data_IF_452960825004
#
_entry.id   IF_452960825004
#
_cell.length_a   1.000
_cell.length_b   1.000
_cell.length_c   1.000
_cell.angle_alpha   90.00
_cell.angle_beta   90.00
_cell.angle_gamma   90.00
#
_symmetry.space_group_name_H-M   'P 1'
#
loop_
_entity.id
_entity.type
_entity.pdbx_description
1 polymer ?
#
# COMPACT_ATOMS: atom_id res chain seq x y z
N UNK A 1 11.92 12.61 5.80
CA UNK A 1 11.38 11.95 5.93
C UNK A 1 10.68 10.68 5.35
N UNK A 2 11.23 9.22 4.96
CA UNK A 2 9.96 8.61 3.98
C UNK A 2 8.90 7.91 5.01
N UNK A 3 7.82 9.12 5.03
CA UNK A 3 6.63 8.99 5.63
C UNK A 3 6.02 7.29 5.80
N UNK A 4 6.25 6.37 4.79
CA UNK A 4 5.34 5.39 4.68
C UNK A 4 5.77 3.99 4.70
N UNK A 5 7.35 3.96 5.47
CA UNK A 5 8.43 2.80 5.86
C UNK A 5 8.41 1.67 4.82
N UNK A 6 8.24 2.17 3.95
CA UNK A 6 8.30 1.51 2.12
C UNK A 6 9.98 1.16 1.99
N UNK A 7 11.10 1.88 2.45
CA UNK A 7 12.32 2.02 2.23
C UNK A 7 13.24 1.51 3.65
N UNK A 8 13.69 0.34 3.60
CA UNK A 8 14.80 0.13 4.37
C UNK A 8 16.18 -0.27 3.52
N UNK A 9 17.40 -0.15 4.59
CA UNK A 9 18.03 0.17 4.35
C UNK A 9 19.21 -0.43 5.35
N UNK A 10 20.55 -1.31 4.87
CA UNK A 10 21.19 -1.37 6.00
C UNK A 10 22.98 -1.27 5.35
N UNK A 11 23.64 -0.81 6.29
CA UNK A 11 24.77 -0.15 6.12
C UNK A 11 25.52 -1.62 7.10
N UNK A 12 26.81 -2.30 6.71
CA UNK A 12 27.64 -2.55 7.24
C UNK A 12 29.14 -2.50 6.85
N UNK A 13 29.65 -2.71 7.93
CA UNK A 13 31.60 -2.50 7.53
C UNK A 13 32.04 -3.27 8.93
N UNK A 14 33.07 -4.23 7.93
CA UNK A 14 34.04 -5.14 8.97
C UNK A 14 35.04 -4.76 8.56
N UNK A 15 35.72 -4.53 9.87
CA UNK A 15 37.55 -4.96 9.74
C UNK A 15 38.06 -6.07 10.39
N UNK A 16 39.09 -6.31 10.02
CA UNK A 16 39.53 -7.64 10.49
C UNK A 16 40.87 -7.60 10.70
N UNK A 17 41.23 -7.06 11.98
CA UNK A 17 42.96 -6.81 12.53
C UNK A 17 43.59 -7.76 11.87
N UNK A 18 43.54 -9.18 12.02
CA UNK A 18 44.23 -10.25 11.53
C UNK A 18 44.72 -10.32 10.27
N UNK A 19 44.38 -9.39 9.30
CA UNK A 19 44.82 -9.63 7.64
C UNK A 19 44.37 -8.33 7.48
N UNK A 20 44.27 -7.36 7.55
CA UNK A 20 44.13 -5.98 7.37
C UNK A 20 42.63 -5.86 6.41
N UNK A 21 41.80 -6.85 6.20
CA UNK A 21 40.83 -6.94 5.30
C UNK A 21 39.69 -6.32 5.64
N UNK A 22 38.82 -4.89 5.09
CA UNK A 22 37.97 -4.28 5.07
C UNK A 22 37.24 -4.99 4.42
N UNK A 23 35.54 -5.10 5.07
CA UNK A 23 34.24 -5.33 4.06
C UNK A 23 33.18 -4.28 4.09
N UNK A 24 32.98 -4.03 3.64
CA UNK A 24 31.57 -3.33 3.43
C UNK A 24 30.64 -3.74 2.42
N UNK A 25 29.02 -3.63 3.19
CA UNK A 25 28.17 -3.66 2.49
C UNK A 25 27.42 -2.88 2.75
N UNK A 26 26.72 -2.23 1.48
CA UNK A 26 24.93 -1.66 1.57
C UNK A 26 24.28 -2.34 1.44
N UNK A 27 22.79 -2.50 1.52
CA UNK A 27 21.69 -2.68 0.60
C UNK A 27 20.16 -2.07 1.07
N UNK A 28 19.41 -2.18 0.13
CA UNK A 28 18.64 -1.45 0.25
C UNK A 28 17.14 -2.25 -0.36
N UNK A 29 16.14 -1.80 -0.04
CA UNK A 29 15.01 -2.53 -0.26
C UNK A 29 13.71 -1.45 0.05
N UNK A 30 13.01 -1.61 -1.30
CA UNK A 30 11.77 -0.93 -1.05
C UNK A 30 10.46 -1.80 -1.72
N UNK A 31 9.43 -1.64 -1.33
CA UNK A 31 7.93 -2.33 -1.01
C UNK A 31 7.27 -0.70 -1.09
N UNK A 32 7.16 -1.70 -2.69
CA UNK A 32 5.51 -0.45 -3.53
C UNK A 32 4.59 -1.16 -3.64
N UNK A 33 3.78 -0.72 -3.99
CA UNK A 33 2.22 -1.34 -4.48
C UNK A 33 2.57 -2.17 -5.75
N UNK A 34 3.11 -2.50 -6.38
CA UNK A 34 3.13 -3.58 -7.59
C UNK A 34 4.52 -4.26 -7.09
N UNK A 35 5.01 -4.41 -6.08
CA UNK A 35 6.19 -5.01 -6.23
C UNK A 35 7.10 -4.59 -5.02
N UNK A 36 8.48 -5.76 -5.12
CA UNK A 36 9.60 -5.38 -4.07
C UNK A 36 10.86 -5.08 -4.84
N UNK A 37 11.55 -4.42 -4.32
CA UNK A 37 12.54 -3.97 -5.36
C UNK A 37 13.79 -4.51 -4.27
N UNK A 38 14.87 -4.73 -4.84
CA UNK A 38 16.10 -4.93 -3.72
C UNK A 38 17.32 -4.58 -4.29
N UNK A 39 18.41 -3.78 -3.79
CA UNK A 39 19.58 -3.48 -4.01
C UNK A 39 20.73 -3.68 -3.26
N UNK A 40 21.70 -4.55 -3.53
CA UNK A 40 22.79 -4.70 -2.82
C UNK A 40 24.21 -5.10 -3.39
N UNK A 41 25.08 -3.67 -2.61
CA UNK A 41 26.50 -3.82 -3.11
C UNK A 41 27.28 -4.07 -2.00
N UNK A 42 28.46 -5.32 -2.52
CA UNK A 42 29.15 -6.08 -1.13
C UNK A 42 30.68 -5.44 -2.06
N UNK A 43 31.75 -5.13 -0.85
CA UNK A 43 33.10 -4.69 -1.66
C UNK A 43 33.88 -4.95 -0.39
N UNK A 44 35.00 -6.09 -1.14
CA UNK A 44 36.09 -6.87 -0.21
C UNK A 44 37.12 -5.95 -1.28
N UNK A 45 38.55 -6.34 -0.41
CA UNK A 45 39.92 -6.09 -1.30
C UNK A 45 40.03 -6.12 -2.60
N UNK A 46 39.47 -7.68 -2.55
CA UNK A 46 39.52 -8.72 -3.66
C UNK A 46 38.36 -8.30 -4.92
N UNK A 47 37.12 -8.43 -3.84
CA UNK A 47 35.76 -8.08 -5.17
C UNK A 47 34.99 -7.14 -4.78
N UNK A 48 34.24 -7.11 -5.85
CA UNK A 48 33.20 -6.19 -5.21
C UNK A 48 32.15 -6.74 -6.63
N UNK A 49 30.99 -7.40 -5.19
CA UNK A 49 29.45 -7.72 -5.88
C UNK A 49 28.38 -6.60 -6.02
N UNK A 50 27.71 -6.73 -7.20
CA UNK A 50 25.96 -5.75 -6.96
C UNK A 50 25.08 -7.14 -7.44
N UNK A 51 23.88 -6.95 -6.25
CA UNK A 51 22.80 -8.06 -6.72
C UNK A 51 21.84 -6.99 -6.71
N UNK A 52 20.74 -6.96 -7.46
CA UNK A 52 19.42 -6.78 -7.72
C UNK A 52 18.48 -7.78 -7.50
N UNK A 53 17.22 -7.49 -7.27
CA UNK A 53 16.17 -8.66 -6.64
C UNK A 53 15.02 -7.94 -7.30
N UNK A 54 13.98 -8.43 -7.47
CA UNK A 54 12.60 -8.06 -8.01
C UNK A 54 11.82 -8.96 -7.91
N UNK A 55 10.76 -8.58 -6.84
CA UNK A 55 9.80 -9.68 -6.43
C UNK A 55 8.28 -9.19 -6.01
N UNK A 56 7.33 -9.87 -6.93
CA UNK A 56 6.11 -9.34 -7.15
C UNK A 56 5.18 -10.37 -7.45
N UNK A 57 3.94 -9.93 -7.22
CA UNK A 57 2.75 -10.76 -7.39
C UNK A 57 1.56 -10.34 -8.67
N UNK A 58 0.95 -10.90 -9.13
CA UNK A 58 -0.08 -10.44 -9.80
C UNK A 58 -0.99 -11.30 -9.67
N UNK A 59 -2.63 -10.93 -9.67
CA UNK A 59 -3.72 -11.12 -9.47
C UNK A 59 -4.93 -10.67 -10.44
N UNK A 60 -5.08 -12.15 -10.70
CA UNK A 60 -6.83 -12.02 -11.93
C UNK A 60 -7.81 -11.35 -11.29
N UNK A 61 -8.67 -11.32 -11.90
CA UNK A 61 -9.82 -10.82 -11.21
C UNK A 61 -10.46 -10.45 -12.21
N UNK A 62 -12.41 -10.31 -12.14
CA UNK A 62 -13.10 -10.14 -13.32
C UNK A 62 -13.09 -8.66 -13.96
N UNK A 63 -12.28 -7.56 -13.29
CA UNK A 63 -12.06 -6.25 -13.98
C UNK A 63 -10.66 -6.15 -14.53
N UNK A 64 -9.88 -7.55 -14.39
CA UNK A 64 -8.17 -7.48 -15.31
C UNK A 64 -7.30 -7.57 -14.13
N UNK A 65 -6.45 -7.29 -14.45
CA UNK A 65 -5.14 -8.08 -13.57
C UNK A 65 -4.71 -6.28 -12.86
N UNK A 66 -4.28 -7.31 -11.51
CA UNK A 66 -3.52 -6.36 -10.00
C UNK A 66 -2.08 -6.61 -10.02
N UNK A 67 -1.22 -5.90 -9.87
CA UNK A 67 0.12 -6.09 -9.29
C UNK A 67 0.07 -6.10 -7.88
N UNK A 68 1.05 -6.43 -7.15
CA UNK A 68 1.24 -6.81 -5.83
C UNK A 68 2.68 -6.79 -5.77
N UNK A 69 2.74 -6.73 -4.59
CA UNK A 69 4.32 -7.59 -3.34
C UNK A 69 3.92 -9.26 -3.31
N UNK A 70 4.68 -9.31 -3.35
CA UNK A 70 4.82 -10.96 -3.05
C UNK A 70 3.79 -11.67 -2.50
N UNK A 71 3.06 -12.50 -3.48
CA UNK A 71 2.03 -13.50 -2.63
C UNK A 71 2.02 -14.38 -1.67
N UNK A 72 1.52 -14.62 -0.47
CA UNK A 72 1.58 -15.65 0.63
C UNK A 72 0.32 -16.35 -0.18
N UNK A 73 -0.14 -17.60 0.87
CA UNK A 73 -0.91 -18.43 0.37
C UNK A 73 -2.61 -18.13 0.72
N UNK A 74 -2.96 -17.08 1.64
CA UNK A 74 -4.30 -16.51 1.49
C UNK A 74 -3.92 -15.25 1.14
N UNK A 75 -4.86 -14.38 0.50
CA UNK A 75 -4.58 -13.15 -0.28
C UNK A 75 -6.17 -12.55 0.46
N UNK A 76 -5.74 -10.69 0.38
CA UNK A 76 -7.05 -10.51 0.32
C UNK A 76 -6.93 -9.11 -1.05
N UNK A 77 -8.38 -9.12 -2.16
CA UNK A 77 -8.25 -8.25 -2.92
C UNK A 77 -9.02 -7.42 -2.73
N UNK A 78 -8.60 -6.36 -2.57
CA UNK A 78 -9.01 -4.98 -1.99
C UNK A 78 -10.29 -4.03 -3.29
N UNK A 79 -11.13 -3.97 -3.05
CA UNK A 79 -11.79 -3.44 -4.35
C UNK A 79 -12.12 -2.15 -3.51
N UNK A 80 -12.10 -0.70 -4.37
CA UNK A 80 -12.19 0.34 -3.74
C UNK A 80 -12.58 1.46 -5.04
N UNK A 81 -13.43 1.07 -5.82
CA UNK A 81 -13.81 1.54 -6.90
C UNK A 81 -13.82 3.28 -6.49
N UNK A 82 -13.07 4.00 -7.78
CA UNK A 82 -13.10 5.50 -7.53
C UNK A 82 -12.06 6.17 -6.45
N UNK A 83 -11.50 5.17 -6.01
CA UNK A 83 -10.58 5.59 -5.00
C UNK A 83 -8.83 5.39 -5.00
N UNK A 84 -8.19 5.91 -6.28
CA UNK A 84 -6.79 5.10 -6.74
C UNK A 84 -6.08 6.01 -5.73
N UNK A 85 -5.02 5.44 -5.21
CA UNK A 85 -3.43 5.30 -4.64
C UNK A 85 -3.66 5.76 -3.44
N UNK A 86 -4.84 5.09 -2.49
CA UNK A 86 -5.33 4.86 -1.74
C UNK A 86 -4.39 3.71 -0.32
N UNK A 87 -3.93 4.22 0.40
CA UNK A 87 -2.77 3.59 1.15
C UNK A 87 -3.80 2.55 1.87
N UNK A 88 -3.18 1.38 2.47
CA UNK A 88 -3.87 0.14 3.45
C UNK A 88 -3.04 0.17 4.61
N UNK A 89 -3.64 0.45 5.49
CA UNK A 89 -3.51 0.38 6.86
C UNK A 89 -2.55 -0.48 7.36
N UNK A 90 -1.46 -0.82 7.43
CA UNK A 90 -0.89 -1.78 8.43
C UNK A 90 -0.04 -3.25 7.30
N UNK A 91 -0.09 -2.14 6.20
CA UNK A 91 0.36 -3.34 5.03
C UNK A 91 1.48 -2.02 3.99
N UNK A 92 2.15 -1.85 4.56
CA UNK A 92 3.23 -0.86 4.11
C UNK A 92 3.61 -1.16 2.59
N UNK A 93 3.28 0.02 1.46
CA UNK A 93 3.43 0.38 0.52
C UNK A 93 2.33 -0.67 -0.58
N UNK A 94 1.57 -1.48 0.33
CA UNK A 94 0.03 -1.49 -0.26
C UNK A 94 -0.87 -0.51 -0.81
N UNK A 95 -0.98 0.13 -1.80
CA UNK A 95 -1.96 1.35 -2.14
C UNK A 95 -3.18 0.44 -3.53
N UNK A 96 -3.52 0.74 -3.33
CA UNK A 96 -4.89 0.82 -4.70
C UNK A 96 -4.28 1.13 -6.21
N UNK A 97 -4.15 0.64 -6.96
CA UNK A 97 -4.06 1.10 -8.52
C UNK A 97 -5.09 2.35 -8.77
N UNK A 98 -4.83 2.63 -10.33
CA UNK A 98 -5.45 3.76 -10.82
C UNK A 98 -7.03 3.23 -10.76
N UNK A 99 -7.71 2.02 -10.97
CA UNK A 99 -8.92 1.27 -10.69
C UNK A 99 -9.75 1.45 -9.53
N UNK A 100 -8.65 1.48 -8.64
CA UNK A 100 -8.94 1.39 -7.30
C UNK A 100 -8.94 0.03 -6.54
N UNK A 101 -7.85 -1.02 -6.92
CA UNK A 101 -7.66 -2.53 -6.56
C UNK A 101 -6.69 -2.36 -5.83
N UNK A 102 -6.41 -2.69 -4.93
CA UNK A 102 -4.94 -3.33 -4.41
C UNK A 102 -5.19 -4.93 -3.70
N UNK A 103 -3.91 -5.35 -3.54
CA UNK A 103 -3.69 -6.60 -2.99
C UNK A 103 -3.00 -6.70 -1.52
N UNK A 104 -3.95 -7.27 -0.56
CA UNK A 104 -3.41 -7.44 0.66
C UNK A 104 -2.17 -9.03 0.57
N UNK A 105 -1.07 -9.08 0.67
CA UNK A 105 -0.62 -10.36 -0.08
C UNK A 105 -0.42 -11.48 0.95
N UNK A 106 -0.40 -11.23 2.28
CA UNK A 106 -0.87 -12.00 3.64
C UNK A 106 -1.95 -11.50 4.67
N UNK A 107 -3.14 -12.60 4.31
CA UNK A 107 -3.95 -12.86 5.59
C UNK A 107 -4.04 -14.04 6.06
N UNK A 108 -4.40 -13.96 7.70
CA UNK A 108 -4.40 -15.01 8.35
C UNK A 108 -5.81 -16.20 7.86
N UNK A 109 -5.80 -17.35 7.26
CA UNK A 109 -6.81 -18.29 7.59
C UNK A 109 -7.26 -18.07 8.77
N UNK A 110 -8.57 -18.63 8.60
CA UNK A 110 -9.87 -18.74 9.51
C UNK A 110 -9.64 -17.94 10.79
N UNK A 111 -9.26 -16.72 10.85
CA UNK A 111 -9.41 -15.57 11.61
C UNK A 111 -9.61 -14.44 10.97
N UNK A 112 -10.00 -13.36 11.97
CA UNK A 112 -10.58 -12.19 11.49
C UNK A 112 -9.29 -11.14 10.98
N UNK A 113 -9.51 -11.13 9.86
CA UNK A 113 -8.51 -10.14 9.18
C UNK A 113 -9.44 -8.36 9.18
N UNK A 114 -8.23 -7.85 9.55
CA UNK A 114 -9.54 -6.41 9.83
C UNK A 114 -8.61 -5.51 8.70
N UNK A 115 -9.20 -5.13 7.47
CA UNK A 115 -8.69 -4.65 6.37
C UNK A 115 -8.73 -3.08 6.52
N UNK A 116 -8.11 -1.86 6.64
CA UNK A 116 -8.47 -0.63 7.06
C UNK A 116 -7.57 -0.04 5.63
N UNK A 117 -8.58 1.02 4.92
CA UNK A 117 -7.82 2.27 4.34
C UNK A 117 -7.12 3.45 4.94
N UNK A 118 -6.42 3.88 4.64
CA UNK A 118 -5.89 5.24 5.31
C UNK A 118 -7.09 6.18 4.65
N UNK A 119 -7.89 6.60 5.37
CA UNK A 119 -9.08 7.67 4.97
C UNK A 119 -8.00 9.38 4.83
N UNK A 120 -6.82 9.18 5.11
CA UNK A 120 -5.65 10.62 4.90
C UNK A 120 -5.18 10.58 3.32
N UNK A 121 -5.18 9.21 2.97
CA UNK A 121 -4.92 9.35 1.58
C UNK A 121 -5.62 9.17 0.53
N UNK A 122 -7.08 9.56 0.68
CA UNK A 122 -8.41 9.46 0.34
C UNK A 122 -8.41 11.00 -0.70
N UNK A 123 -8.27 10.98 -2.13
CA UNK A 123 -8.66 12.49 -2.77
C UNK A 123 -9.33 13.27 -2.65
N UNK A 124 -9.06 14.36 -2.44
CA UNK A 124 -10.17 15.39 -1.68
C UNK A 124 -11.41 15.27 -2.84
N UNK A 125 -11.99 14.15 -3.32
CA UNK A 125 -13.43 14.58 -4.09
C UNK A 125 -14.13 13.08 -3.67
N UNK A 126 -13.01 12.12 -2.98
CA UNK A 126 -13.52 10.48 -2.32
C UNK A 126 -14.21 10.93 -1.50
N UNK A 127 -14.76 10.15 -1.28
CA UNK A 127 -15.73 9.92 0.55
C UNK A 127 -15.72 8.24 -0.03
N UNK A 128 -15.58 7.72 1.60
CA UNK A 128 -15.46 6.00 2.06
C UNK A 128 -16.61 6.43 3.16
N UNK A 129 -17.94 5.57 3.24
CA UNK A 129 -18.68 5.01 3.47
C UNK A 129 -18.41 4.32 5.20
N UNK A 130 -17.58 3.14 4.66
CA UNK A 130 -16.89 2.31 5.48
C UNK A 130 -15.31 2.40 5.75
N UNK A 131 -14.22 2.46 5.94
CA UNK A 131 -12.79 2.69 6.07
C UNK A 131 -12.22 1.40 6.43
N UNK A 132 -13.47 0.61 7.20
CA UNK A 132 -12.91 -0.75 7.39
C UNK A 132 -13.43 -1.84 7.20
N UNK A 133 -12.72 -2.86 6.73
CA UNK A 133 -13.44 -3.98 6.29
C UNK A 133 -12.92 -5.55 6.81
N UNK A 134 -14.14 -6.36 7.47
CA UNK A 134 -13.62 -7.58 8.29
C UNK A 134 -13.70 -8.70 7.63
N UNK A 135 -12.84 -9.46 7.39
CA UNK A 135 -12.95 -10.80 6.50
C UNK A 135 -12.29 -12.37 7.04
N UNK A 136 -12.97 -12.99 6.49
CA UNK A 136 -12.96 -14.05 7.22
C UNK A 136 -12.42 -15.33 6.32
N UNK A 137 -10.99 -15.38 5.56
CA UNK A 137 -10.62 -16.14 4.71
C UNK A 137 -10.32 -17.65 4.59
N UNK A 138 -10.75 -18.59 3.98
CA UNK A 138 -10.05 -20.12 4.27
C UNK A 138 -8.97 -20.33 4.26
N UNK A 139 -7.83 -21.15 4.08
CA UNK A 139 -6.35 -21.29 3.37
C UNK A 139 -6.38 -21.55 2.06
N UNK A 140 -5.45 -20.67 1.69
CA UNK A 140 -5.25 -20.60 -0.31
C UNK A 140 -6.20 -19.92 -0.78
N UNK A 141 -7.53 -18.98 -0.12
CA UNK A 141 -8.40 -18.66 -0.74
C UNK A 141 -8.07 -17.07 -1.63
N UNK A 142 -8.81 -16.40 -2.27
CA UNK A 142 -8.73 -14.81 -2.68
C UNK A 142 -9.82 -14.27 -2.52
N UNK A 143 -10.04 -13.58 -0.92
CA UNK A 143 -11.14 -12.97 -0.53
C UNK A 143 -11.53 -12.24 -1.02
N UNK A 144 -12.30 -11.04 -1.23
CA UNK A 144 -12.93 -9.83 -2.03
C UNK A 144 -12.72 -8.74 -0.49
N UNK A 145 -12.43 -7.64 -0.53
CA UNK A 145 -13.00 -6.52 0.59
C UNK A 145 -13.51 -5.47 -0.07
N UNK A 146 -14.65 -5.05 0.08
CA UNK A 146 -15.27 -4.15 -0.65
C UNK A 146 -15.17 -3.09 -0.24
N UNK A 147 -14.94 -1.68 -0.43
CA UNK A 147 -15.37 -0.44 -0.06
C UNK A 147 -15.91 0.35 -0.62
N UNK A 148 -17.05 0.87 -0.13
CA UNK A 148 -18.14 1.96 -1.23
C UNK A 148 -17.46 3.33 -1.21
N UNK A 149 -16.65 3.67 -2.03
CA UNK A 149 -16.00 5.00 -2.39
C UNK A 149 -17.13 5.43 -3.41
N UNK A 150 -17.38 6.56 -3.13
CA UNK A 150 -18.19 7.98 -3.84
C UNK A 150 -17.78 8.71 -4.11
N UNK A 151 -17.24 9.25 -5.29
CA UNK A 151 -16.66 10.80 -6.27
C UNK A 151 -17.99 11.46 -6.03
N UNK A 152 -17.37 12.50 -5.74
CA UNK A 152 -18.63 13.57 -5.80
C UNK A 152 -17.85 14.69 -5.12
N UNK A 153 -18.30 16.44 -6.05
CA UNK A 153 -17.93 17.41 -5.37
C UNK A 153 -18.63 18.07 -3.72
N UNK A 154 -17.41 18.58 -3.22
CA UNK A 154 -18.22 19.09 -2.27
C UNK A 154 -18.52 20.72 -2.72
N UNK A 155 -20.10 21.11 -2.33
CA UNK A 155 -19.94 22.47 -3.05
C UNK A 155 -20.87 23.18 -1.42
N UNK A 156 -20.50 24.07 -1.17
CA UNK A 156 -20.84 25.25 -0.09
C UNK A 156 -21.83 26.08 -0.93
N UNK A 157 -23.37 25.48 -0.33
CA UNK A 157 -24.36 26.40 -1.25
C UNK A 157 -24.85 27.29 -0.12
N UNK A 158 -24.90 29.17 -0.46
CA UNK A 158 -25.59 29.95 0.66
C UNK A 158 -26.63 30.51 -0.34
N UNK A 159 -27.68 30.21 0.19
CA UNK A 159 -29.05 30.17 -0.34
C UNK A 159 -29.63 31.43 0.23
N UNK A 160 -29.37 32.79 -0.29
CA UNK A 160 -29.82 34.44 -0.59
C UNK A 160 -31.43 34.93 -0.91
N UNK A 161 -31.70 35.14 0.62
CA UNK A 161 -32.80 35.74 0.08
C UNK A 161 -33.10 37.46 0.25
N UNK A 162 -33.46 38.47 -0.93
CA UNK A 162 -33.12 39.46 -1.12
C UNK A 162 -31.81 40.23 -0.60
N UNK A 163 -30.54 39.44 -1.30
CA UNK A 163 -29.39 39.70 -0.82
C UNK A 163 -29.12 39.37 0.36
N UNK A 164 -30.12 39.13 1.46
CA UNK A 164 -29.21 38.39 2.68
C UNK A 164 -29.17 37.27 3.15
N UNK A 165 -28.57 36.31 3.65
CA UNK A 165 -28.41 34.64 3.97
C UNK A 165 -29.57 34.14 4.84
N UNK A 166 -30.00 33.19 4.20
CA UNK A 166 -31.90 32.69 4.81
C UNK A 166 -30.99 31.93 6.28
N UNK A 167 -31.46 32.25 7.18
CA UNK A 167 -31.00 31.44 8.36
C UNK A 167 -31.40 30.31 8.69
N UNK A 168 -30.72 29.40 9.21
CA UNK A 168 -31.21 27.42 9.54
C UNK A 168 -32.71 27.62 9.94
N UNK A 169 -33.39 27.04 9.29
CA UNK A 169 -34.51 26.46 9.89
C UNK A 169 -35.94 27.43 9.38
N UNK A 170 -35.80 28.41 8.36
CA UNK A 170 -36.63 29.07 7.39
C UNK A 170 -37.17 27.83 6.30
N UNK A 171 -38.89 26.93 7.06
CA UNK A 171 -39.28 26.66 6.14
C UNK A 171 -40.36 27.61 4.84
#
# INVERSE_FOLDING_TARGET
>A
ALSDNNLSYLVQQGYTSSGGESRSSLSGTYKGGYGTVSAGYNYSRQNSQLNFGLQGGIVGHEHGVTFSQPLGDTIVLLEAQGASGVSVRNNPGVKTDWRGYAVVPYASAYQENRIAIDTGSLGPDVDVAESVVNVVPTRGAVVRATFNARTGYRALITLLYQNSPVPFGAM
#
